data_IF_836371284318
#
_entry.id   IF_836371284318
#
_cell.length_a   1.000
_cell.length_b   1.000
_cell.length_c   1.000
_cell.angle_alpha   90.00
_cell.angle_beta   90.00
_cell.angle_gamma   90.00
#
_symmetry.space_group_name_H-M   'P 1'
#
loop_
_entity.id
_entity.type
_entity.pdbx_description
1 polymer ?
#
# COMPACT_ATOMS: atom_id res chain seq x y z
N UNK A 1 -11.29 7.00 -7.87
CA UNK A 1 -9.74 7.25 -7.29
C UNK A 1 -9.29 5.85 -8.13
N UNK A 2 -8.36 6.29 -9.08
CA UNK A 2 -7.49 5.19 -9.44
C UNK A 2 -6.95 4.12 -8.87
N UNK A 3 -7.07 2.96 -9.41
CA UNK A 3 -6.84 1.35 -8.84
C UNK A 3 -6.35 0.72 -9.47
N UNK A 4 -4.90 -0.11 -9.32
CA UNK A 4 -3.94 -0.55 -9.69
C UNK A 4 -4.41 -2.15 -9.35
N UNK A 5 -4.39 -3.12 -10.03
CA UNK A 5 -3.98 -4.38 -9.83
C UNK A 5 -2.35 -5.05 -10.15
N UNK A 6 -1.81 -5.57 -9.33
CA UNK A 6 -0.59 -5.96 -9.32
C UNK A 6 -1.09 -7.67 -9.26
N UNK A 7 -0.21 -8.27 -9.45
CA UNK A 7 0.31 -9.95 -9.24
C UNK A 7 1.62 -10.28 -8.87
N UNK A 8 1.81 -10.43 -7.60
CA UNK A 8 3.14 -10.82 -7.34
C UNK A 8 3.63 -12.12 -7.89
N UNK A 9 5.42 -12.20 -7.27
CA UNK A 9 6.13 -13.59 -7.99
C UNK A 9 5.20 -14.63 -7.08
N UNK A 10 4.71 -15.02 -5.99
CA UNK A 10 3.84 -15.87 -5.67
C UNK A 10 3.06 -16.14 -6.53
N UNK A 11 2.29 -15.41 -7.22
CA UNK A 11 1.01 -15.37 -7.96
C UNK A 11 0.08 -14.95 -7.30
N UNK A 12 -0.25 -14.37 -6.30
CA UNK A 12 -1.27 -13.61 -5.39
C UNK A 12 -1.43 -12.05 -6.19
N UNK A 13 -2.42 -11.67 -6.40
CA UNK A 13 -2.94 -10.41 -7.13
C UNK A 13 -4.08 -9.57 -5.79
N UNK A 14 -3.49 -8.16 -5.85
CA UNK A 14 -3.76 -7.47 -5.26
C UNK A 14 -3.87 -5.81 -5.88
N UNK A 15 -5.36 -5.33 -5.02
CA UNK A 15 -5.68 -4.49 -5.75
C UNK A 15 -5.38 -2.94 -4.70
N UNK A 16 -4.61 -1.81 -4.91
CA UNK A 16 -3.83 -0.75 -4.48
C UNK A 16 -4.11 0.55 -5.18
N UNK A 17 -4.26 1.54 -3.91
CA UNK A 17 -4.67 2.72 -5.15
C UNK A 17 -2.97 3.88 -5.08
N UNK A 18 -3.11 4.80 -5.70
CA UNK A 18 -2.66 5.66 -6.31
C UNK A 18 -1.21 5.77 -4.81
N UNK A 19 -1.75 5.88 -3.92
CA UNK A 19 -1.08 6.42 -2.85
C UNK A 19 -0.37 5.29 -2.58
N UNK A 20 -0.74 4.23 -2.29
CA UNK A 20 0.06 2.84 -2.04
C UNK A 20 0.86 2.41 -2.55
N UNK A 21 0.47 2.48 -4.21
CA UNK A 21 1.07 2.41 -5.64
C UNK A 21 2.91 3.42 -5.60
N UNK A 22 2.73 4.38 -5.00
CA UNK A 22 3.81 5.36 -5.26
C UNK A 22 4.61 4.96 -3.96
N UNK A 23 3.99 4.44 -2.87
CA UNK A 23 5.00 3.95 -1.78
C UNK A 23 5.58 2.83 -1.69
N UNK A 24 5.14 1.93 -3.23
CA UNK A 24 5.92 0.26 -3.04
C UNK A 24 5.91 0.36 -4.66
N UNK A 25 6.67 1.86 -5.09
CA UNK A 25 7.19 1.77 -6.52
C UNK A 25 8.40 1.05 -6.56
N UNK A 26 9.36 1.05 -5.74
CA UNK A 26 10.15 -0.19 -5.97
C UNK A 26 9.94 -1.62 -5.82
N UNK A 27 9.33 -2.15 -5.37
CA UNK A 27 8.50 -3.22 -5.79
C UNK A 27 7.80 -3.55 -7.10
N UNK A 28 7.72 -2.22 -7.49
CA UNK A 28 7.61 -2.77 -9.34
C UNK A 28 8.23 -2.47 -9.50
N UNK A 29 9.51 -1.84 -9.66
CA UNK A 29 10.68 -1.07 -10.13
C UNK A 29 11.41 -3.20 -10.24
N UNK A 30 11.47 -3.39 -9.04
CA UNK A 30 12.42 -4.98 -9.03
C UNK A 30 11.48 -5.87 -9.55
N UNK A 31 10.83 -5.94 -10.55
CA UNK A 31 9.42 -6.67 -10.58
C UNK A 31 8.86 -7.81 -10.10
N UNK A 32 9.02 -7.11 -8.66
CA UNK A 32 8.05 -8.23 -7.74
C UNK A 32 6.76 -7.59 -8.08
N UNK A 33 5.96 -7.15 -8.72
CA UNK A 33 4.92 -6.78 -8.73
C UNK A 33 4.67 -6.08 -9.97
N UNK A 34 3.91 -7.01 -10.94
CA UNK A 34 3.55 -6.86 -12.29
C UNK A 34 2.40 -5.88 -12.41
N UNK A 35 2.04 -5.10 -12.83
CA UNK A 35 0.76 -4.31 -13.26
C UNK A 35 -0.17 -5.05 -14.46
N UNK A 36 -1.28 -5.75 -13.78
CA UNK A 36 -2.17 -6.53 -14.95
C UNK A 36 -3.71 -6.05 -15.11
N UNK A 37 -4.15 -4.98 -13.96
CA UNK A 37 -5.12 -4.61 -14.34
C UNK A 37 -4.92 -2.91 -13.71
N UNK A 38 -6.09 -2.12 -14.29
CA UNK A 38 -6.35 -0.64 -13.87
C UNK A 38 -7.88 -0.43 -14.17
N UNK A 39 -8.57 0.49 -12.90
CA UNK A 39 -9.79 0.83 -12.86
C UNK A 39 -9.88 1.98 -12.61
N UNK A 40 -10.95 2.86 -12.64
CA UNK A 40 -11.37 3.96 -12.20
C UNK A 40 -12.32 3.61 -10.90
N UNK A 41 -12.59 2.65 -10.20
CA UNK A 41 -13.33 2.19 -9.57
C UNK A 41 -13.45 2.28 -7.97
N UNK A 42 -14.51 2.56 -7.27
CA UNK A 42 -14.42 2.62 -5.54
C UNK A 42 -13.35 1.65 -5.13
N UNK A 43 -13.44 0.22 -5.78
CA UNK A 43 -12.73 -0.53 -5.08
C UNK A 43 -11.74 -0.53 -3.71
N UNK A 44 -11.69 -1.31 -3.38
CA UNK A 44 -11.17 -1.39 -1.61
C UNK A 44 -9.45 -1.42 -2.08
N UNK A 45 -8.71 -0.51 -1.09
CA UNK A 45 -7.18 -0.94 -1.28
C UNK A 45 -7.46 -2.18 -0.05
N UNK A 46 -6.09 -3.36 -0.58
CA UNK A 46 -5.84 -4.16 0.47
C UNK A 46 -5.10 -3.08 1.63
N UNK A 47 -4.15 -2.06 1.38
CA UNK A 47 -3.70 -1.68 2.47
C UNK A 47 -4.31 -0.66 3.08
N UNK A 48 -5.36 -0.38 2.69
CA UNK A 48 -6.06 1.08 3.39
C UNK A 48 -7.69 0.67 3.97
N UNK A 49 -7.48 -0.53 3.82
CA UNK A 49 -8.95 -1.68 4.46
C UNK A 49 -8.35 -2.36 4.95
N UNK A 50 -7.20 -2.48 6.10
CA UNK A 50 -6.38 -2.94 6.76
C UNK A 50 -6.34 -2.21 7.81
N UNK A 51 -7.37 -2.09 9.03
CA UNK A 51 -7.54 -1.19 10.17
C UNK A 51 -5.84 -1.99 10.90
N UNK A 52 -5.11 -1.14 11.43
CA UNK A 52 -4.05 -0.64 11.81
C UNK A 52 -4.46 -1.24 13.12
N UNK A 53 -4.30 -2.37 13.73
CA UNK A 53 -4.09 -2.77 15.27
C UNK A 53 -3.00 -3.59 14.97
N UNK A 54 -1.94 -2.37 16.19
CA UNK A 54 -1.11 -2.92 17.05
C UNK A 54 -0.33 -4.45 16.84
N UNK A 55 -0.33 -5.08 15.97
CA UNK A 55 0.72 -5.97 16.13
C UNK A 55 1.04 -6.85 14.59
N UNK A 56 2.44 -6.90 13.61
CA UNK A 56 3.24 -7.16 14.67
C UNK A 56 3.99 -6.51 13.77
N UNK A 57 5.62 -6.31 14.45
CA UNK A 57 6.93 -5.80 14.33
C UNK A 57 7.32 -6.49 13.54
N UNK A 58 8.73 -5.53 12.61
CA UNK A 58 9.84 -6.35 11.72
C UNK A 58 9.49 -6.40 9.84
N UNK A 59 9.48 -5.35 9.32
CA UNK A 59 10.58 -5.04 8.62
C UNK A 59 9.78 -3.56 7.74
N UNK A 60 11.10 -2.21 8.07
CA UNK A 60 10.83 -1.29 7.61
C UNK A 60 9.57 -0.91 6.40
N UNK A 61 9.25 0.29 6.28
CA UNK A 61 8.87 1.12 5.34
C UNK A 61 7.29 1.16 5.30
N UNK A 62 6.32 1.72 6.48
CA UNK A 62 5.78 2.66 5.77
C UNK A 62 5.58 3.94 7.40
N UNK A 63 6.19 4.69 6.96
CA UNK A 63 5.93 5.62 8.07
C UNK A 63 4.50 6.44 7.44
N UNK A 64 3.57 6.65 8.10
CA UNK A 64 2.21 7.80 7.99
C UNK A 64 3.25 8.70 8.34
N UNK A 65 2.80 10.04 7.70
CA UNK A 65 3.15 11.18 8.03
C UNK A 65 3.34 11.37 9.33
N UNK A 66 3.72 12.01 10.34
CA UNK A 66 3.50 12.59 11.38
C UNK A 66 2.93 14.06 11.60
N UNK A 67 1.64 14.17 11.97
CA UNK A 67 0.88 15.12 12.96
C UNK A 67 0.26 15.22 13.85
N UNK A 68 1.30 15.87 14.74
CA UNK A 68 0.79 16.71 15.99
C UNK A 68 0.43 15.85 17.19
N UNK A 69 1.45 15.82 17.79
CA UNK A 69 0.74 15.64 19.17
C UNK A 69 1.50 16.53 19.92
N UNK A 70 1.18 17.89 20.24
CA UNK A 70 2.14 18.69 21.04
C UNK A 70 2.45 18.46 22.47
N UNK A 71 3.86 18.58 22.69
CA UNK A 71 4.28 18.56 24.41
C UNK A 71 3.67 19.06 25.13
N UNK A 72 3.00 18.97 26.58
CA UNK A 72 2.27 19.95 27.03
C UNK A 72 2.66 19.11 28.68
N UNK A 73 3.56 19.88 28.99
CA UNK A 73 4.04 20.12 30.58
C UNK A 73 3.88 18.28 31.47
#
# INVERSE_FOLDING_TARGET
MKRFKYRMNDGKELWVCDNCKKSRAELILLKSWKLIDKREDGSDCEFCSQPTYAALQATDLCTPHSSGLEESI
#
